data_IF_389278432565
#
_entry.id   IF_389278432565
#
_cell.length_a   1.000
_cell.length_b   1.000
_cell.length_c   1.000
_cell.angle_alpha   90.00
_cell.angle_beta   90.00
_cell.angle_gamma   90.00
#
_symmetry.space_group_name_H-M   'P 1'
#
loop_
_entity.id
_entity.type
_entity.pdbx_description
1 polymer ?
#
# COMPACT_ATOMS: atom_id res chain seq x y z
N UNK A 1 20.85 -10.43 -4.29
CA UNK A 1 19.19 -10.24 -4.81
C UNK A 1 18.00 -9.25 -3.61
N UNK A 2 18.43 -7.64 -4.20
CA UNK A 2 17.76 -7.51 -2.72
C UNK A 2 16.22 -7.60 -3.80
N UNK A 3 15.09 -8.13 -2.89
CA UNK A 3 14.02 -8.31 -3.22
C UNK A 3 13.30 -7.37 -2.91
N UNK A 4 13.43 -6.18 -3.65
CA UNK A 4 12.64 -5.29 -3.34
C UNK A 4 10.76 -5.34 -3.61
N UNK A 5 10.29 -6.15 -2.08
CA UNK A 5 8.94 -6.46 -2.20
C UNK A 5 8.25 -5.13 -2.32
N UNK A 6 6.72 -5.62 -2.59
CA UNK A 6 6.21 -4.55 -3.35
C UNK A 6 5.07 -4.56 -2.23
N UNK A 7 4.39 -3.01 -1.69
CA UNK A 7 3.32 -3.08 -0.61
C UNK A 7 2.03 -2.55 -1.37
N UNK A 8 1.11 -3.12 -1.02
CA UNK A 8 -0.25 -3.20 -1.71
C UNK A 8 -0.89 -2.00 -0.73
N UNK A 9 -1.40 -1.13 -0.69
CA UNK A 9 -2.53 -0.25 -0.32
C UNK A 9 -3.88 -0.14 -0.41
N UNK A 10 -4.57 -0.86 0.19
CA UNK A 10 -5.46 -1.05 0.02
C UNK A 10 -6.70 -0.55 0.58
N UNK A 11 -8.11 0.50 -0.07
CA UNK A 11 -9.11 1.26 0.27
C UNK A 11 -10.33 1.05 -0.30
N UNK A 12 -11.71 0.94 0.48
CA UNK A 12 -12.80 1.06 -0.10
C UNK A 12 -12.82 2.35 -0.76
N UNK A 13 -11.86 3.50 -0.24
CA UNK A 13 -12.00 5.06 -0.43
C UNK A 13 -10.87 5.35 -1.02
N UNK A 14 -10.45 6.40 -1.01
CA UNK A 14 -9.51 7.20 -1.80
C UNK A 14 -7.88 6.49 -1.34
N UNK A 15 -7.99 6.19 -0.27
CA UNK A 15 -6.52 5.25 0.54
C UNK A 15 -5.42 6.21 1.01
N UNK A 16 -5.62 7.75 1.52
CA UNK A 16 -5.19 8.67 1.74
C UNK A 16 -5.02 7.85 3.27
N UNK A 17 -5.65 7.63 3.77
CA UNK A 17 -5.38 7.33 5.12
C UNK A 17 -4.23 6.22 5.40
N UNK A 18 -4.46 5.36 4.52
CA UNK A 18 -3.63 4.26 4.45
C UNK A 18 -1.73 4.47 3.97
N UNK A 19 -1.95 5.86 3.29
CA UNK A 19 -0.79 5.62 2.33
C UNK A 19 -0.20 6.88 3.52
N UNK A 20 -0.64 7.92 4.20
CA UNK A 20 -0.18 8.47 5.13
C UNK A 20 0.48 7.52 6.68
N UNK A 21 -0.37 6.51 6.99
CA UNK A 21 0.17 5.53 7.69
C UNK A 21 1.51 4.87 7.43
N UNK A 22 1.77 4.75 6.17
CA UNK A 22 2.57 3.92 5.67
C UNK A 22 3.92 5.04 5.73
N UNK A 23 3.40 6.05 4.92
CA UNK A 23 4.10 7.22 4.88
C UNK A 23 5.44 7.36 6.57
N UNK A 24 4.31 7.52 7.51
CA UNK A 24 5.09 7.74 9.07
C UNK A 24 5.39 6.36 9.66
N UNK A 25 5.16 5.20 9.10
CA UNK A 25 5.76 3.89 9.60
C UNK A 25 6.99 3.68 8.87
N UNK A 26 7.10 3.90 7.81
CA UNK A 26 8.43 3.55 7.02
C UNK A 26 9.61 4.59 7.29
N UNK A 27 9.03 5.35 7.81
CA UNK A 27 10.58 6.22 8.56
C UNK A 27 10.97 5.58 9.42
N UNK A 28 10.69 4.62 10.58
CA UNK A 28 10.94 3.75 11.60
C UNK A 28 12.29 2.61 11.14
N UNK A 29 12.50 2.43 9.87
CA UNK A 29 13.08 1.85 9.15
C UNK A 29 14.24 2.36 8.06
N UNK A 30 15.60 2.22 8.42
CA UNK A 30 16.56 2.49 7.56
C UNK A 30 16.44 2.59 6.27
N UNK A 31 16.41 1.03 6.01
CA UNK A 31 16.45 0.50 4.87
C UNK A 31 15.68 0.08 4.13
N UNK A 32 14.42 -0.01 4.06
CA UNK A 32 13.19 -0.57 3.18
C UNK A 32 12.71 0.22 1.93
N UNK A 33 13.82 -0.68 1.12
CA UNK A 33 12.99 -0.10 -0.23
C UNK A 33 12.32 -1.49 -0.50
N UNK A 34 11.15 -0.57 -0.71
CA UNK A 34 9.47 -1.44 -1.41
C UNK A 34 8.80 -0.03 -1.98
N UNK A 35 8.16 -1.12 -3.28
CA UNK A 35 7.22 -0.20 -4.16
C UNK A 35 6.05 0.04 -3.44
N UNK A 36 5.79 0.89 -3.60
CA UNK A 36 4.10 1.35 -3.04
C UNK A 36 3.05 1.35 -4.24
N UNK A 37 2.03 0.14 -4.09
CA UNK A 37 0.88 0.30 -5.08
C UNK A 37 -0.52 0.71 -4.68
N UNK A 38 -1.28 1.91 -4.62
CA UNK A 38 -2.04 2.10 -3.91
C UNK A 38 -3.18 1.47 -4.96
N UNK A 39 -4.17 1.03 -4.03
CA UNK A 39 -5.72 0.59 -4.64
C UNK A 39 -6.91 0.81 -4.21
N UNK A 40 -7.02 2.06 -4.54
CA UNK A 40 -8.65 3.64 -3.82
C UNK A 40 -9.69 2.35 -4.14
N UNK A 41 -10.63 2.49 -3.53
CA UNK A 41 -11.97 2.26 -4.55
C UNK A 41 -12.61 1.30 -4.34
N UNK A 42 -11.75 0.39 -3.67
CA UNK A 42 -12.38 -1.23 -3.49
C UNK A 42 -13.20 -1.89 -2.72
N UNK A 43 -14.33 -0.99 -2.86
CA UNK A 43 -15.69 -1.41 -2.07
C UNK A 43 -16.30 -2.29 -2.76
N UNK A 44 -16.04 -3.66 -3.56
CA UNK A 44 -16.99 -4.30 -4.11
C UNK A 44 -15.83 -6.13 -3.70
N UNK A 45 -16.26 -6.73 -4.27
CA UNK A 45 -16.02 -8.21 -4.30
C UNK A 45 -15.07 -8.28 -5.16
N UNK A 46 -15.73 -7.74 -6.42
CA UNK A 46 -14.82 -8.19 -7.26
C UNK A 46 -13.55 -7.05 -8.08
N UNK A 47 -13.80 -5.77 -7.27
CA UNK A 47 -12.54 -4.64 -7.48
C UNK A 47 -11.51 -5.42 -6.35
N UNK A 48 -11.60 -6.42 -5.39
CA UNK A 48 -11.13 -6.81 -4.01
C UNK A 48 -10.29 -8.37 -4.80
N UNK A 49 -10.92 -8.88 -5.37
CA UNK A 49 -10.40 -10.20 -6.25
C UNK A 49 -9.37 -9.63 -7.62
N UNK A 50 -9.56 -8.29 -7.79
CA UNK A 50 -8.24 -7.94 -8.97
C UNK A 50 -7.20 -7.03 -7.99
N UNK A 51 -6.67 -6.96 -7.27
CA UNK A 51 -6.10 -5.81 -6.37
C UNK A 51 -4.19 -6.78 -6.30
#
# INVERSE_FOLDING_TARGET
>A
MNEHGTLFLVSDRTGITVENLVRTLLTQFDEVEVERVVRPFCDDADKVERV
#
